data_IF_836310664031
#
_entry.id   IF_836310664031
#
_cell.length_a   1.000
_cell.length_b   1.000
_cell.length_c   1.000
_cell.angle_alpha   90.00
_cell.angle_beta   90.00
_cell.angle_gamma   90.00
#
_symmetry.space_group_name_H-M   'P 1'
#
loop_
_entity.id
_entity.type
_entity.pdbx_description
1 polymer ?
#
# COMPACT_ATOMS: atom_id res chain seq x y z
N UNK A 1 -8.95 -1.29 15.88
CA UNK A 1 -9.86 -1.43 14.99
C UNK A 1 -9.71 -2.54 14.08
N UNK A 2 -10.20 -3.20 14.15
CA UNK A 2 -10.17 -4.81 13.24
C UNK A 2 -10.02 -3.83 11.69
N UNK A 3 -9.07 -4.53 10.98
CA UNK A 3 -9.37 -4.05 9.80
C UNK A 3 -9.60 -5.71 8.75
N UNK A 4 -10.74 -5.29 8.56
CA UNK A 4 -11.26 -6.56 8.05
C UNK A 4 -11.49 -6.21 6.36
N UNK A 5 -10.10 -6.83 5.70
CA UNK A 5 -9.63 -6.71 4.33
C UNK A 5 -10.72 -8.31 4.27
N UNK A 6 -11.80 -7.22 3.54
CA UNK A 6 -12.80 -8.10 1.92
C UNK A 6 -11.59 -8.56 1.59
N UNK A 7 -11.01 -10.02 1.28
CA UNK A 7 -10.04 -10.85 0.73
C UNK A 7 -11.10 -11.95 0.44
N UNK A 8 -12.20 -11.02 -0.92
CA UNK A 8 -12.42 -12.43 -1.75
C UNK A 8 -11.53 -12.89 -2.28
N UNK A 9 -11.31 -13.98 -2.47
CA UNK A 9 -9.97 -14.54 -3.40
C UNK A 9 -10.32 -14.98 -4.47
N UNK A 10 -10.31 -13.91 -5.32
CA UNK A 10 -10.53 -14.06 -7.03
C UNK A 10 -9.43 -15.33 -7.48
N UNK A 11 -9.74 -16.45 -7.14
CA UNK A 11 -9.04 -16.97 -8.11
C UNK A 11 -9.08 -17.18 -10.13
N UNK A 12 -8.34 -16.23 -10.38
CA UNK A 12 -8.48 -16.67 -11.89
C UNK A 12 -7.85 -17.97 -12.45
N UNK A 13 -8.40 -19.13 -12.78
CA UNK A 13 -7.68 -19.84 -13.63
C UNK A 13 -7.76 -19.69 -15.22
N UNK A 14 -6.25 -19.15 -15.38
CA UNK A 14 -5.61 -18.67 -17.07
C UNK A 14 -5.64 -19.59 -17.58
N UNK A 15 -6.38 -20.24 -18.46
CA UNK A 15 -6.17 -21.66 -19.76
C UNK A 15 -5.93 -20.51 -20.74
N UNK A 16 -4.66 -20.55 -21.34
CA UNK A 16 -3.90 -19.81 -22.30
C UNK A 16 -4.28 -20.69 -23.81
N UNK A 17 -5.62 -19.71 -24.53
CA UNK A 17 -6.02 -19.94 -25.63
C UNK A 17 -6.65 -18.68 -26.08
N UNK A 18 -6.27 -18.50 -27.73
CA UNK A 18 -6.60 -17.79 -28.86
C UNK A 18 -7.09 -16.38 -28.57
N UNK A 19 -6.34 -15.07 -29.14
CA UNK A 19 -6.68 -13.98 -29.38
C UNK A 19 -7.96 -13.03 -29.73
N UNK A 20 -8.82 -13.70 -28.46
CA UNK A 20 -10.06 -12.89 -28.46
C UNK A 20 -9.92 -12.28 -27.05
N UNK A 21 -10.29 -11.06 -27.22
CA UNK A 21 -10.60 -10.30 -25.77
C UNK A 21 -11.84 -11.33 -24.95
N UNK A 22 -11.62 -11.77 -23.93
CA UNK A 22 -12.28 -12.26 -22.92
C UNK A 22 -12.68 -11.71 -22.04
N UNK A 23 -14.07 -11.72 -21.77
CA UNK A 23 -14.65 -10.50 -20.66
C UNK A 23 -14.10 -11.87 -19.43
N UNK A 24 -13.06 -10.80 -18.58
CA UNK A 24 -12.89 -11.73 -16.97
C UNK A 24 -13.74 -11.55 -15.84
N UNK A 25 -14.25 -10.39 -16.33
CA UNK A 25 -15.69 -9.92 -15.38
C UNK A 25 -16.32 -8.95 -15.60
N UNK A 26 -17.66 -9.13 -15.05
CA UNK A 26 -18.80 -8.11 -15.63
C UNK A 26 -19.30 -7.55 -14.20
N UNK A 27 -19.31 -5.86 -14.53
CA UNK A 27 -19.88 -5.18 -13.17
C UNK A 27 -20.79 -4.45 -13.77
N UNK A 28 -22.18 -4.68 -12.90
CA UNK A 28 -23.17 -4.02 -13.19
C UNK A 28 -23.61 -4.26 -14.96
N UNK A 29 -23.59 -5.46 -15.19
CA UNK A 29 -23.68 -5.61 -16.89
C UNK A 29 -22.57 -4.88 -18.08
N UNK A 30 -21.71 -3.98 -17.14
CA UNK A 30 -20.85 -3.69 -18.25
C UNK A 30 -19.51 -5.01 -18.17
N UNK A 31 -19.06 -5.17 -19.63
CA UNK A 31 -17.87 -6.16 -19.06
C UNK A 31 -16.45 -5.44 -18.97
N UNK A 32 -15.59 -6.28 -18.08
CA UNK A 32 -14.05 -5.77 -18.40
C UNK A 32 -13.55 -7.32 -19.02
N UNK A 33 -12.31 -7.18 -20.23
CA UNK A 33 -12.14 -7.24 -20.92
C UNK A 33 -11.38 -7.60 -21.00
N UNK A 34 -10.09 -8.97 -21.31
CA UNK A 34 -8.65 -9.29 -20.84
C UNK A 34 -7.71 -8.00 -21.82
N UNK A 35 -7.95 -7.67 -22.66
CA UNK A 35 -7.42 -6.33 -23.54
C UNK A 35 -7.40 -4.92 -22.71
N UNK A 36 -7.64 -4.86 -21.73
CA UNK A 36 -7.91 -3.59 -20.90
C UNK A 36 -7.10 -4.09 -19.97
N UNK A 37 -6.83 -5.25 -19.68
CA UNK A 37 -5.82 -5.70 -18.24
C UNK A 37 -4.20 -5.60 -19.19
N UNK A 38 -4.89 -6.14 -20.33
CA UNK A 38 -3.19 -6.23 -21.22
C UNK A 38 -2.40 -4.71 -21.52
N UNK A 39 -3.50 -4.19 -21.93
CA UNK A 39 -2.96 -2.55 -22.17
C UNK A 39 -2.59 -1.44 -20.25
N UNK A 40 -3.21 -2.17 -19.45
CA UNK A 40 -2.69 -1.87 -18.24
C UNK A 40 -1.12 -2.23 -17.67
N UNK A 41 -1.04 -3.89 -17.98
CA UNK A 41 0.27 -4.14 -17.86
C UNK A 41 1.20 -3.48 -19.09
N UNK A 42 0.80 -3.11 -20.30
CA UNK A 42 2.18 -2.95 -20.78
C UNK A 42 2.17 -1.34 -20.36
N UNK A 43 1.16 -0.88 -19.69
CA UNK A 43 1.86 0.60 -19.82
C UNK A 43 2.58 0.68 -18.46
N UNK A 44 1.93 -0.08 -17.15
CA UNK A 44 3.58 -0.14 -16.44
C UNK A 44 4.59 -1.07 -16.94
N UNK A 45 4.68 -1.52 -17.19
CA UNK A 45 5.87 -2.57 -17.74
C UNK A 45 6.70 -0.95 -18.69
N UNK A 46 6.23 -0.24 -19.15
CA UNK A 46 6.81 0.92 -19.83
C UNK A 46 7.30 1.78 -19.15
N UNK A 47 6.73 1.89 -17.63
CA UNK A 47 7.00 3.17 -16.67
C UNK A 47 7.68 2.45 -15.94
N UNK A 48 8.08 1.36 -15.51
CA UNK A 48 9.25 0.75 -14.82
C UNK A 48 8.97 -1.19 -15.18
N UNK A 49 10.51 -1.45 -16.69
CA UNK A 49 10.58 -2.27 -17.38
C UNK A 49 11.03 -3.64 -16.39
N UNK A 50 11.26 -3.79 -15.19
CA UNK A 50 11.75 -4.23 -14.24
C UNK A 50 10.33 -5.72 -13.64
N UNK A 51 9.16 -4.66 -14.09
CA UNK A 51 7.96 -5.60 -13.37
C UNK A 51 8.09 -6.38 -14.19
N UNK A 52 7.45 -7.54 -14.04
CA UNK A 52 7.25 -8.79 -14.68
C UNK A 52 5.87 -8.83 -15.25
N UNK A 53 5.19 -9.54 -15.69
CA UNK A 53 3.65 -10.08 -15.82
C UNK A 53 3.22 -11.05 -15.43
N UNK A 54 3.05 -11.04 -14.74
CA UNK A 54 2.54 -12.15 -13.19
C UNK A 54 1.09 -12.64 -13.12
N UNK A 55 0.80 -13.48 -12.99
CA UNK A 55 -0.65 -13.65 -12.65
C UNK A 55 -1.41 -12.73 -11.03
N UNK A 56 -0.32 -12.35 -10.25
CA UNK A 56 -0.76 -11.63 -8.86
C UNK A 56 -0.86 -10.11 -9.96
N UNK A 57 -0.51 -9.66 -10.42
CA UNK A 57 -0.29 -8.41 -11.40
C UNK A 57 -1.48 -8.04 -12.07
N UNK A 58 -1.70 -9.23 -13.08
CA UNK A 58 -2.78 -9.33 -13.55
C UNK A 58 -4.01 -9.03 -12.41
N UNK A 59 -4.30 -9.86 -11.88
CA UNK A 59 -5.14 -10.01 -10.53
C UNK A 59 -5.77 -8.40 -9.84
N UNK A 60 -4.31 -7.94 -9.55
CA UNK A 60 -4.08 -6.42 -8.82
C UNK A 60 -5.10 -5.63 -9.96
N UNK A 61 -4.07 -5.35 -11.31
CA UNK A 61 -4.64 -4.38 -11.86
C UNK A 61 -6.84 -4.57 -12.23
N UNK A 62 -7.09 -6.03 -12.25
CA UNK A 62 -8.54 -6.78 -12.56
C UNK A 62 -9.22 -5.58 -11.62
N UNK A 63 -8.90 -6.04 -9.61
CA UNK A 63 -9.38 -5.57 -8.81
C UNK A 63 -9.41 -4.07 -9.14
N UNK A 64 -8.69 -3.39 -9.24
CA UNK A 64 -8.33 -1.87 -9.58
C UNK A 64 -9.46 -1.58 -10.76
N UNK A 65 -9.24 -2.07 -11.77
CA UNK A 65 -10.65 -1.99 -13.32
C UNK A 65 -12.43 -2.31 -12.30
N UNK A 66 -12.15 -2.83 -11.50
CA UNK A 66 -13.50 -3.41 -11.11
C UNK A 66 -13.66 -2.00 -10.41
N UNK A 67 -12.79 -1.81 -9.04
CA UNK A 67 -13.39 -0.57 -8.51
C UNK A 67 -13.37 0.57 -9.23
N UNK A 68 -12.78 0.81 -10.27
CA UNK A 68 -12.73 2.14 -10.84
C UNK A 68 -13.86 1.67 -12.02
N UNK A 69 -14.38 0.78 -12.23
CA UNK A 69 -15.34 0.72 -13.06
C UNK A 69 -16.76 0.92 -12.32
N UNK A 70 -16.86 0.81 -10.48
CA UNK A 70 -18.08 1.22 -10.10
C UNK A 70 -18.02 1.85 -9.81
N UNK A 71 -17.09 3.20 -9.32
CA UNK A 71 -16.67 4.50 -9.15
C UNK A 71 -17.47 5.45 -9.98
N UNK A 72 -16.87 4.98 -11.37
CA UNK A 72 -17.11 5.74 -12.86
C UNK A 72 -18.66 5.56 -13.05
N UNK A 73 -19.17 4.19 -13.16
CA UNK A 73 -20.80 4.25 -12.97
C UNK A 73 -21.29 5.21 -11.87
N UNK A 74 -20.91 5.13 -10.70
CA UNK A 74 -21.82 5.77 -9.68
C UNK A 74 -21.54 7.30 -9.94
N UNK A 75 -20.64 7.95 -10.25
CA UNK A 75 -20.08 9.43 -10.95
C UNK A 75 -21.18 9.46 -12.07
N UNK A 76 -21.13 8.58 -13.08
CA UNK A 76 -22.12 8.92 -14.09
C UNK A 76 -23.88 9.53 -13.89
N UNK A 77 -24.11 8.29 -12.76
CA UNK A 77 -25.55 8.30 -12.35
C UNK A 77 -25.92 9.89 -11.56
N UNK A 78 -24.38 10.07 -10.97
CA UNK A 78 -25.01 11.59 -10.17
C UNK A 78 -24.70 12.66 -10.74
N UNK A 79 -24.15 12.82 -12.25
CA UNK A 79 -23.79 13.38 -13.38
C UNK A 79 -22.89 14.28 -12.70
N UNK A 80 -21.78 13.78 -12.23
CA UNK A 80 -20.50 14.31 -12.56
C UNK A 80 -19.53 14.90 -13.31
N UNK A 81 -19.91 13.52 -14.45
CA UNK A 81 -19.36 14.04 -15.60
C UNK A 81 -19.86 15.43 -16.48
N UNK A 82 -20.65 15.64 -16.18
CA UNK A 82 -21.57 16.78 -16.37
C UNK A 82 -21.77 18.19 -15.90
N UNK A 83 -20.77 18.00 -15.05
CA UNK A 83 -20.23 19.26 -13.97
C UNK A 83 -19.15 19.98 -14.54
N UNK A 84 -19.26 21.83 -14.33
CA UNK A 84 -19.06 22.47 -15.09
C UNK A 84 -17.30 22.22 -14.72
N UNK A 85 -16.84 22.13 -13.78
CA UNK A 85 -15.75 21.87 -13.38
C UNK A 85 -15.06 20.37 -14.11
N UNK A 86 -15.87 19.32 -14.39
CA UNK A 86 -15.40 18.31 -14.69
C UNK A 86 -15.08 18.68 -16.32
N UNK A 87 -15.97 19.62 -17.15
CA UNK A 87 -15.85 19.92 -18.82
C UNK A 87 -15.04 20.79 -18.45
N UNK A 88 -14.61 21.61 -17.91
CA UNK A 88 -13.18 22.36 -18.03
C UNK A 88 -12.01 21.87 -17.76
N UNK A 89 -11.88 20.92 -16.94
CA UNK A 89 -10.44 19.93 -16.76
C UNK A 89 -10.80 19.15 -17.92
N UNK A 90 -11.17 18.11 -18.14
CA UNK A 90 -11.38 17.95 -19.85
C UNK A 90 -11.28 18.69 -20.86
N UNK A 91 -11.62 19.75 -21.02
CA UNK A 91 -11.43 21.13 -22.30
C UNK A 91 -9.66 21.42 -21.75
N UNK A 92 -9.41 21.55 -20.92
CA UNK A 92 -7.97 22.26 -20.35
C UNK A 92 -6.99 21.29 -20.95
N UNK A 93 -7.29 20.02 -20.11
CA UNK A 93 -6.57 18.79 -20.76
C UNK A 93 -6.00 18.23 -22.36
N UNK A 94 -6.97 18.64 -22.73
CA UNK A 94 -7.54 17.88 -24.36
C UNK A 94 -6.71 19.39 -25.28
N UNK A 95 -6.63 20.25 -25.00
CA UNK A 95 -5.76 21.10 -24.94
C UNK A 95 -4.27 21.32 -25.04
N UNK A 96 -4.05 20.92 -23.75
CA UNK A 96 -2.01 20.52 -23.32
C UNK A 96 -1.98 19.18 -24.02
N UNK A 97 -2.69 18.01 -24.28
CA UNK A 97 -2.38 17.38 -24.74
C UNK A 97 -2.51 17.42 -26.53
N UNK A 98 -2.92 18.54 -27.08
CA UNK A 98 -2.95 19.22 -28.48
C UNK A 98 -1.72 19.49 -28.67
N UNK A 99 -1.04 20.59 -27.48
CA UNK A 99 -0.03 21.10 -27.35
C UNK A 99 1.67 20.59 -27.49
N UNK A 100 1.26 19.62 -26.74
CA UNK A 100 2.28 18.64 -26.68
C UNK A 100 2.36 17.62 -27.57
N UNK A 101 1.30 17.14 -28.77
CA UNK A 101 1.05 16.75 -29.97
C UNK A 101 0.60 15.03 -29.32
N UNK A 102 0.38 15.10 -28.25
CA UNK A 102 0.27 13.83 -27.56
C UNK A 102 -1.36 13.14 -28.34
N UNK A 103 -2.29 14.01 -28.83
CA UNK A 103 -3.12 13.63 -29.43
C UNK A 103 -3.16 12.79 -31.28
N UNK A 104 -1.74 13.12 -31.07
CA UNK A 104 -1.36 12.28 -32.67
C UNK A 104 -0.87 10.76 -32.27
N UNK A 105 -0.57 10.53 -31.10
CA UNK A 105 -0.06 9.27 -30.84
C UNK A 105 -1.30 7.90 -30.92
N UNK A 106 -1.20 6.96 -31.49
CA UNK A 106 -1.50 5.86 -31.90
C UNK A 106 -2.35 5.56 -30.46
N UNK A 107 -1.37 5.23 -29.01
CA UNK A 107 -2.13 5.28 -28.16
C UNK A 107 -3.03 6.14 -27.30
N UNK A 108 -3.33 7.23 -28.01
CA UNK A 108 -3.83 8.50 -27.37
C UNK A 108 -5.09 8.02 -26.72
N UNK A 109 -5.79 7.82 -27.55
CA UNK A 109 -7.39 6.85 -27.58
C UNK A 109 -7.56 6.08 -26.27
N UNK A 110 -6.46 5.13 -26.18
CA UNK A 110 -6.52 4.47 -24.96
C UNK A 110 -6.32 5.46 -23.68
N UNK A 111 -5.49 6.18 -23.77
CA UNK A 111 -4.50 6.52 -22.72
C UNK A 111 -5.81 7.92 -22.61
N UNK A 112 -6.74 8.53 -22.91
CA UNK A 112 -7.35 9.46 -22.94
C UNK A 112 -8.93 8.72 -22.32
N UNK A 113 -8.94 7.59 -22.62
CA UNK A 113 -10.25 7.38 -21.83
C UNK A 113 -9.54 6.60 -20.71
N UNK A 114 -8.56 6.39 -20.28
CA UNK A 114 -8.14 6.35 -18.58
C UNK A 114 -8.20 7.57 -17.69
N UNK A 115 -7.21 8.74 -18.81
CA UNK A 115 -7.65 9.88 -18.18
C UNK A 115 -9.17 10.38 -17.82
N UNK A 116 -10.00 10.18 -18.33
CA UNK A 116 -11.51 10.37 -18.59
C UNK A 116 -11.66 9.79 -17.06
N UNK A 117 -11.81 8.34 -16.71
CA UNK A 117 -12.19 7.41 -16.19
C UNK A 117 -11.42 8.02 -14.62
N UNK A 118 -10.14 8.22 -14.37
CA UNK A 118 -9.24 8.95 -13.69
C UNK A 118 -9.86 10.00 -13.15
N UNK A 119 -10.29 11.32 -14.03
CA UNK A 119 -10.43 12.32 -13.19
C UNK A 119 -11.99 12.35 -12.86
N UNK A 120 -12.98 11.52 -13.35
CA UNK A 120 -14.42 11.06 -12.74
C UNK A 120 -14.26 10.15 -11.58
N UNK A 121 -13.16 9.76 -11.17
CA UNK A 121 -12.74 8.92 -10.00
C UNK A 121 -12.21 9.90 -8.80
N UNK A 122 -11.92 11.07 -9.84
CA UNK A 122 -11.30 12.52 -8.61
C UNK A 122 -12.65 13.40 -8.52
N UNK A 123 -13.68 13.74 -9.04
CA UNK A 123 -14.88 14.18 -9.07
C UNK A 123 -15.69 13.30 -8.62
N UNK A 124 -16.18 12.17 -8.33
CA UNK A 124 -16.27 11.08 -6.85
C UNK A 124 -15.91 11.57 -5.75
N UNK A 125 -14.49 11.75 -5.50
CA UNK A 125 -14.16 11.54 -4.43
C UNK A 125 -14.53 12.74 -3.97
N UNK A 126 -14.15 14.17 -4.68
CA UNK A 126 -14.69 15.58 -4.24
C UNK A 126 -15.39 15.19 -3.71
N UNK A 127 -16.36 15.08 -4.59
CA UNK A 127 -17.71 14.76 -4.01
C UNK A 127 -18.75 14.27 -2.87
N UNK A 128 -17.72 13.31 -3.00
CA UNK A 128 -18.06 12.45 -1.06
C UNK A 128 -17.26 13.58 -0.25
N UNK A 129 -16.27 14.20 -0.41
CA UNK A 129 -15.40 14.74 0.54
C UNK A 129 -16.71 16.25 1.16
N UNK A 130 -17.09 16.68 0.32
CA UNK A 130 -18.58 17.64 -0.19
C UNK A 130 -19.82 17.20 0.79
N UNK A 131 -19.78 16.34 0.63
CA UNK A 131 -21.34 15.65 0.82
C UNK A 131 -21.08 15.47 2.47
N UNK A 132 -19.49 15.05 2.88
CA UNK A 132 -19.54 14.32 4.15
C UNK A 132 -17.73 15.14 4.65
N UNK A 133 -18.06 16.33 4.88
CA UNK A 133 -16.98 17.24 5.26
C UNK A 133 -16.39 16.71 6.60
N UNK A 134 -15.05 16.56 7.15
CA UNK A 134 -14.19 16.23 8.03
C UNK A 134 -14.16 17.52 8.64
N UNK A 135 -14.84 17.47 9.79
CA UNK A 135 -15.34 18.52 10.94
C UNK A 135 -13.42 18.50 11.56
N UNK A 136 -13.26 19.58 12.29
CA UNK A 136 -12.34 20.17 12.99
C UNK A 136 -12.66 18.86 14.63
N UNK A 137 -13.93 18.69 14.92
CA UNK A 137 -14.27 17.74 16.05
C UNK A 137 -13.43 16.68 16.13
N UNK A 138 -13.80 16.12 14.88
CA UNK A 138 -13.38 14.46 13.78
C UNK A 138 -12.42 14.73 14.11
N UNK A 139 -11.01 15.53 13.93
CA UNK A 139 -10.06 15.91 13.79
C UNK A 139 -9.27 15.61 14.64
N UNK A 140 -9.42 16.25 15.81
CA UNK A 140 -9.35 16.24 17.36
C UNK A 140 -9.64 14.80 17.98
N UNK A 141 -10.74 14.62 17.44
CA UNK A 141 -11.12 13.00 18.57
C UNK A 141 -10.08 11.88 17.94
N UNK A 142 -9.71 11.68 16.58
CA UNK A 142 -8.85 10.78 15.36
C UNK A 142 -7.79 11.66 16.60
N UNK A 143 -7.31 12.37 16.17
CA UNK A 143 -5.78 13.01 17.64
C UNK A 143 -5.65 12.29 18.36
N UNK A 144 -6.58 12.60 19.36
CA UNK A 144 -6.58 12.33 20.76
C UNK A 144 -6.76 10.51 21.16
N UNK A 145 -7.23 9.67 19.86
CA UNK A 145 -7.19 8.46 19.95
C UNK A 145 -5.35 8.27 19.56
N UNK A 146 -4.83 9.05 18.74
CA UNK A 146 -3.74 8.66 18.38
C UNK A 146 -2.67 8.82 19.01
N UNK A 147 -2.64 9.98 19.92
CA UNK A 147 -2.06 10.46 21.26
C UNK A 147 -2.40 9.58 22.17
N UNK A 148 -3.06 9.22 22.34
CA UNK A 148 -3.58 8.30 23.69
C UNK A 148 -3.08 6.99 23.43
N UNK A 149 -3.24 6.02 22.01
CA UNK A 149 -2.87 4.73 21.89
C UNK A 149 -1.08 5.03 21.80
N UNK A 150 -0.38 5.67 21.72
CA UNK A 150 1.02 6.23 22.08
C UNK A 150 1.63 6.73 23.18
N UNK A 151 0.87 7.18 23.94
CA UNK A 151 1.33 7.66 25.55
C UNK A 151 1.95 6.69 25.73
N UNK A 152 3.06 7.08 26.25
CA UNK A 152 3.70 6.34 27.62
C UNK A 152 4.07 5.17 26.90
N UNK A 153 3.85 4.56 25.32
CA UNK A 153 4.95 3.68 24.48
C UNK A 153 6.15 4.25 24.22
N UNK A 154 7.14 3.10 24.45
CA UNK A 154 8.44 3.29 24.12
C UNK A 154 8.46 2.87 22.25
N UNK A 155 9.87 3.24 21.35
CA UNK A 155 9.87 2.54 20.50
C UNK A 155 11.09 2.13 20.12
N UNK A 156 11.89 1.15 19.47
CA UNK A 156 12.93 0.55 19.21
C UNK A 156 13.50 0.95 18.01
N UNK A 157 15.25 1.02 17.94
CA UNK A 157 15.94 0.98 16.47
C UNK A 157 16.25 -0.19 16.49
N UNK A 158 15.99 -0.67 14.85
CA UNK A 158 16.30 -2.01 15.50
C UNK A 158 17.19 -2.88 14.70
N UNK A 159 18.63 -3.34 14.25
CA UNK A 159 19.46 -4.20 13.26
C UNK A 159 18.96 -5.52 13.19
N UNK A 160 19.32 -5.54 12.12
CA UNK A 160 18.45 -7.15 11.79
C UNK A 160 19.99 -7.47 10.94
N UNK A 161 19.93 -8.88 11.78
CA UNK A 161 21.20 -9.70 10.79
C UNK A 161 20.41 -11.06 10.50
N UNK A 162 19.95 -11.31 8.57
CA UNK A 162 19.25 -12.38 8.08
C UNK A 162 20.17 -13.03 7.54
N UNK A 163 19.87 -14.81 8.31
CA UNK A 163 21.06 -15.72 7.68
C UNK A 163 19.86 -16.95 7.33
N UNK A 164 20.95 -17.57 5.95
CA UNK A 164 20.08 -18.61 5.54
C UNK A 164 19.88 -20.42 6.42
N UNK A 165 20.35 -20.10 7.31
CA UNK A 165 20.69 -21.63 8.35
C UNK A 165 20.64 -21.03 10.12
N UNK A 166 20.14 -21.43 10.46
CA UNK A 166 20.08 -21.29 12.04
C UNK A 166 21.52 -21.55 13.02
N UNK A 167 22.28 -22.68 12.06
CA UNK A 167 23.23 -22.66 12.76
C UNK A 167 24.33 -21.09 12.51
N UNK A 168 24.05 -20.39 11.51
CA UNK A 168 24.47 -19.08 11.31
C UNK A 168 24.09 -18.35 12.46
N UNK A 169 22.96 -18.20 12.76
CA UNK A 169 22.18 -17.42 12.77
C UNK A 169 22.51 -17.69 14.82
N UNK A 170 22.87 -19.01 14.86
CA UNK A 170 23.28 -18.92 16.21
C UNK A 170 24.15 -18.58 16.86
N UNK A 171 25.48 -18.48 15.97
CA UNK A 171 26.82 -18.18 15.73
C UNK A 171 26.39 -16.67 15.95
N UNK A 172 26.14 -16.15 15.11
CA UNK A 172 25.17 -14.88 15.22
C UNK A 172 25.48 -14.04 16.86
N UNK A 173 24.58 -14.84 17.31
CA UNK A 173 24.45 -14.58 18.87
C UNK A 173 25.32 -14.90 19.70
N UNK A 174 25.76 -15.94 19.34
CA UNK A 174 27.33 -16.09 20.31
C UNK A 174 28.12 -15.24 20.22
N UNK A 175 28.59 -14.35 19.19
CA UNK A 175 29.33 -13.51 19.16
C UNK A 175 28.91 -12.26 19.51
N UNK A 176 27.86 -11.76 19.21
CA UNK A 176 27.52 -10.44 20.03
C UNK A 176 27.26 -10.93 21.50
N UNK A 177 26.78 -12.11 21.96
CA UNK A 177 27.00 -12.51 23.62
C UNK A 177 28.91 -12.38 24.08
N UNK A 178 29.78 -12.56 22.92
CA UNK A 178 30.96 -11.96 23.46
C UNK A 178 31.39 -10.80 22.99
N UNK A 179 30.34 -9.76 22.97
CA UNK A 179 30.63 -8.41 22.65
C UNK A 179 31.40 -7.57 21.70
N UNK A 180 31.20 -8.63 20.33
CA UNK A 180 31.53 -8.09 19.28
C UNK A 180 30.75 -7.53 18.59
N UNK A 181 31.00 -6.27 17.54
CA UNK A 181 30.20 -5.27 17.39
C UNK A 181 28.95 -5.62 16.07
N UNK A 182 28.39 -5.48 16.33
CA UNK A 182 26.72 -5.44 15.76
C UNK A 182 27.17 -5.57 14.20
N UNK A 183 28.17 -3.87 13.66
CA UNK A 183 28.43 -4.18 12.21
C UNK A 183 29.22 -5.69 11.41
N UNK A 184 29.97 -5.83 12.68
CA UNK A 184 31.21 -6.92 11.97
C UNK A 184 30.37 -8.16 12.55
N UNK A 185 29.38 -8.67 13.23
CA UNK A 185 28.40 -9.93 13.29
C UNK A 185 27.62 -9.82 11.78
N UNK A 186 27.17 -8.77 11.71
CA UNK A 186 26.42 -8.55 10.60
C UNK A 186 27.13 -8.89 9.22
N UNK A 187 28.17 -8.19 8.90
CA UNK A 187 29.40 -8.56 7.52
C UNK A 187 29.41 -9.70 7.70
N UNK A 188 30.05 -10.40 8.58
CA UNK A 188 30.47 -12.04 8.98
C UNK A 188 28.98 -12.91 8.86
N UNK A 189 27.74 -12.82 8.76
CA UNK A 189 26.93 -13.82 9.14
C UNK A 189 25.90 -13.34 8.30
N UNK A 190 25.15 -12.47 7.76
CA UNK A 190 24.14 -11.77 7.06
C UNK A 190 24.38 -12.08 5.72
N UNK A 191 22.83 -12.67 4.85
CA UNK A 191 22.78 -12.83 3.76
C UNK A 191 22.20 -11.44 3.10
N UNK A 192 22.23 -10.84 3.73
CA UNK A 192 21.86 -9.23 3.15
C UNK A 192 22.54 -8.36 2.82
N UNK A 193 23.06 -8.19 1.56
CA UNK A 193 24.15 -7.11 1.26
C UNK A 193 23.63 -6.06 1.18
N UNK A 194 22.75 -5.90 1.03
CA UNK A 194 21.79 -4.31 1.18
C UNK A 194 22.22 -3.86 2.57
N UNK A 195 21.66 -4.55 3.73
CA UNK A 195 21.72 -4.34 5.03
C UNK A 195 23.13 -3.88 5.36
N UNK A 196 24.74 -5.13 4.84
CA UNK A 196 25.34 -4.58 5.00
C UNK A 196 25.90 -3.51 4.80
N UNK A 197 25.95 -3.28 3.65
CA UNK A 197 26.32 -1.88 2.92
C UNK A 197 25.97 -0.72 3.61
N UNK A 198 24.55 -1.06 4.43
CA UNK A 198 23.71 0.12 4.72
C UNK A 198 24.28 0.20 6.50
N UNK A 199 24.94 -0.69 6.93
CA UNK A 199 25.63 -1.10 8.10
C UNK A 199 24.06 -1.44 9.63
N UNK A 200 23.25 -1.73 8.45
CA UNK A 200 22.34 -2.88 9.14
C UNK A 200 21.35 -2.21 9.96
N UNK A 201 21.22 -0.87 10.43
CA UNK A 201 20.74 0.08 11.21
C UNK A 201 19.84 0.90 10.58
N UNK A 202 18.56 0.54 10.29
CA UNK A 202 17.65 2.15 9.55
C UNK A 202 17.94 3.10 11.10
N UNK A 203 17.89 4.16 10.35
CA UNK A 203 17.61 5.69 10.82
C UNK A 203 16.32 5.19 11.30
N UNK A 204 15.08 4.70 11.01
CA UNK A 204 13.59 5.14 11.69
C UNK A 204 14.02 4.14 13.38
N UNK A 205 12.80 4.40 13.91
CA UNK A 205 12.27 4.00 15.00
C UNK A 205 11.01 3.10 14.81
N UNK A 206 10.85 1.83 15.26
CA UNK A 206 9.54 1.60 15.44
C UNK A 206 9.13 1.77 16.54
N UNK A 207 7.60 2.38 16.95
CA UNK A 207 6.89 1.65 17.76
C UNK A 207 6.61 0.93 18.53
N UNK A 208 6.67 0.28 19.75
CA UNK A 208 6.35 -1.66 20.24
C UNK A 208 5.02 -1.59 20.14
N UNK A 209 4.27 -0.92 20.09
CA UNK A 209 2.58 -1.11 19.87
C UNK A 209 2.29 -1.60 18.53
N UNK A 210 2.90 -0.92 17.55
CA UNK A 210 2.73 -1.09 16.44
C UNK A 210 3.36 -2.52 15.79
N UNK A 211 4.88 -2.63 16.59
CA UNK A 211 5.22 -4.42 16.40
C UNK A 211 4.54 -5.35 16.78
N UNK A 212 3.64 -5.14 18.19
CA UNK A 212 2.59 -5.29 18.61
C UNK A 212 1.82 -6.19 17.62
N UNK A 213 0.85 -5.54 16.77
CA UNK A 213 -0.11 -5.47 16.06
C UNK A 213 0.32 -6.14 14.77
N UNK A 214 1.68 -5.83 14.21
CA UNK A 214 2.01 -6.20 12.85
C UNK A 214 3.15 -7.27 12.54
N UNK A 215 3.48 -7.24 14.29
CA UNK A 215 4.90 -8.52 13.86
C UNK A 215 4.55 -9.04 15.35
N UNK A 216 3.64 -9.80 15.63
CA UNK A 216 3.96 -10.33 17.04
C UNK A 216 4.98 -10.81 17.84
N UNK A 217 5.09 -12.01 16.57
CA UNK A 217 6.57 -12.58 17.33
C UNK A 217 7.81 -11.86 17.75
N UNK A 218 8.13 -11.13 16.74
CA UNK A 218 9.15 -9.82 16.81
C UNK A 218 8.63 -9.07 18.23
N UNK A 219 7.69 -8.47 18.10
CA UNK A 219 7.27 -7.72 19.50
C UNK A 219 7.81 -8.76 20.77
N UNK A 220 7.32 -10.10 20.36
CA UNK A 220 7.35 -10.42 22.11
C UNK A 220 9.04 -10.91 22.22
N UNK A 221 9.81 -10.78 20.85
CA UNK A 221 11.26 -10.88 21.33
C UNK A 221 11.96 -9.96 22.04
N UNK A 222 11.57 -8.41 21.35
CA UNK A 222 11.92 -7.68 21.40
C UNK A 222 11.42 -6.72 22.63
N UNK A 223 10.70 -6.83 22.98
CA UNK A 223 9.29 -5.78 23.65
C UNK A 223 10.31 -5.32 24.82
N UNK A 224 11.13 -6.08 25.89
CA UNK A 224 12.13 -6.31 27.57
C UNK A 224 13.12 -6.52 27.19
N UNK A 225 13.89 -6.03 25.37
CA UNK A 225 15.33 -5.80 25.32
C UNK A 225 16.04 -4.34 25.96
N UNK A 226 16.59 -4.59 25.99
CA UNK A 226 17.78 -3.03 26.31
C UNK A 226 18.19 -2.70 25.10
N UNK A 227 18.68 -1.42 24.96
CA UNK A 227 19.60 -0.69 24.45
C UNK A 227 21.17 -1.85 24.26
N UNK A 228 21.42 -2.03 22.71
CA UNK A 228 22.21 -2.75 23.23
C UNK A 228 22.55 -4.58 23.15
N UNK A 229 21.32 -4.65 23.49
CA UNK A 229 20.53 -6.28 23.59
C UNK A 229 20.15 -6.86 22.47
N UNK A 230 20.47 -7.70 22.22
CA UNK A 230 19.60 -8.86 21.35
C UNK A 230 19.14 -9.81 21.36
N UNK A 231 18.12 -10.29 20.68
CA UNK A 231 17.54 -11.77 20.87
C UNK A 231 18.79 -12.85 20.98
N UNK A 232 17.98 -13.75 21.84
CA UNK A 232 18.69 -14.74 22.42
C UNK A 232 17.86 -16.53 21.35
N UNK A 233 17.39 -16.13 21.03
CA UNK A 233 16.87 -16.98 20.29
C UNK A 233 16.63 -16.40 18.23
N UNK A 234 17.39 -17.03 17.29
CA UNK A 234 16.95 -16.56 16.24
C UNK A 234 15.07 -16.97 15.90
N UNK A 235 14.70 -15.75 15.09
CA UNK A 235 13.41 -15.65 14.58
C UNK A 235 13.37 -16.55 13.30
N UNK A 236 12.63 -17.72 13.00
CA UNK A 236 12.46 -17.96 11.48
C UNK A 236 11.59 -17.17 10.92
N UNK A 237 11.13 -17.41 9.15
CA UNK A 237 10.18 -17.08 8.72
C UNK A 237 10.64 -17.40 7.28
N UNK A 238 10.08 -18.65 7.19
CA UNK A 238 10.06 -19.88 5.96
C UNK A 238 11.72 -20.27 6.37
N UNK A 239 12.77 -20.40 5.19
CA UNK A 239 13.78 -20.97 5.13
C UNK A 239 14.97 -19.74 5.61
N UNK A 240 14.90 -18.62 6.07
CA UNK A 240 14.94 -17.70 6.88
C UNK A 240 15.24 -17.86 8.72
N UNK A 241 16.42 -17.29 8.73
CA UNK A 241 16.86 -16.48 10.41
C UNK A 241 17.12 -15.73 10.68
N UNK A 242 16.42 -14.37 10.98
CA UNK A 242 16.59 -13.10 12.07
C UNK A 242 17.30 -13.38 13.20
N UNK A 243 18.12 -12.49 13.64
CA UNK A 243 18.92 -11.73 14.91
C UNK A 243 18.47 -10.47 15.04
N UNK A 244 17.80 -10.22 16.38
CA UNK A 244 17.64 -8.72 16.01
C UNK A 244 18.42 -8.20 17.26
N UNK A 245 18.91 -7.01 17.12
CA UNK A 245 19.61 -6.09 18.16
C UNK A 245 18.89 -5.10 17.99
N UNK A 246 18.98 -4.33 19.51
CA UNK A 246 18.75 -3.00 19.48
C UNK A 246 19.65 -1.94 19.75
N UNK A 247 19.68 -1.16 18.60
CA UNK A 247 20.66 -0.22 18.57
C UNK A 247 20.25 1.07 19.37
N UNK A 248 19.20 1.59 19.58
CA UNK A 248 18.18 2.20 20.03
C UNK A 248 16.97 2.06 21.03
N UNK A 249 16.62 2.98 22.06
CA UNK A 249 15.12 2.60 22.53
C UNK A 249 15.34 3.94 23.53
N UNK A 250 13.94 4.15 23.04
CA UNK A 250 13.04 5.84 23.52
C UNK A 250 11.32 5.93 23.88
N UNK A 251 11.35 7.06 24.22
CA UNK A 251 9.93 6.81 24.49
C UNK A 251 9.23 7.29 23.21
N UNK A 252 8.45 7.28 22.77
CA UNK A 252 7.56 7.37 21.58
C UNK A 252 7.10 9.01 21.79
N UNK A 253 7.82 9.79 20.52
CA UNK A 253 7.53 11.77 20.74
C UNK A 253 6.08 11.70 20.08
N UNK A 254 5.18 11.72 20.31
CA UNK A 254 3.88 12.26 20.08
C UNK A 254 4.05 13.61 19.48
N UNK A 255 3.80 13.84 17.99
CA UNK A 255 3.44 15.45 17.60
C UNK A 255 2.48 16.26 17.91
N UNK A 256 2.64 17.52 18.23
CA UNK A 256 1.77 18.30 18.49
C UNK A 256 0.17 18.16 17.45
N UNK A 257 -1.10 18.45 18.06
CA UNK A 257 -2.09 18.64 17.27
C UNK A 257 -1.85 19.38 15.96
N UNK A 258 -1.40 20.68 15.92
CA UNK A 258 -1.28 21.38 15.73
C UNK A 258 -0.11 21.24 14.25
N UNK A 259 0.63 19.87 14.23
CA UNK A 259 1.79 19.12 13.55
C UNK A 259 1.05 18.19 12.52
N UNK A 260 0.30 17.53 13.34
CA UNK A 260 -0.47 16.18 12.80
C UNK A 260 -2.18 16.81 12.41
N UNK A 261 -2.77 17.68 12.29
CA UNK A 261 -4.03 18.15 12.22
C UNK A 261 -4.30 17.73 10.95
N UNK A 262 -3.30 18.48 9.65
CA UNK A 262 -3.52 18.40 8.12
C UNK A 262 -3.45 17.05 7.18
N UNK A 263 -2.42 16.16 8.06
CA UNK A 263 -2.27 14.80 7.96
C UNK A 263 -3.37 13.63 8.19
N UNK A 264 -3.70 14.09 9.78
CA UNK A 264 -5.51 13.53 9.96
C UNK A 264 -6.38 13.88 9.54
N UNK A 265 -6.54 15.05 9.05
CA UNK A 265 -7.97 15.81 8.37
C UNK A 265 -7.66 15.14 6.63
N UNK A 266 -6.51 15.15 6.16
CA UNK A 266 -6.39 13.88 5.06
C UNK A 266 -6.76 12.35 5.20
N UNK A 267 -6.10 11.98 6.24
CA UNK A 267 -6.02 10.65 6.45
C UNK A 267 -8.28 10.09 6.59
N UNK A 268 -8.54 11.17 7.35
CA UNK A 268 -10.14 10.87 7.63
C UNK A 268 -11.14 11.27 6.85
N UNK A 269 -10.68 11.88 5.44
CA UNK A 269 -10.98 12.37 3.97
C UNK A 269 -11.08 10.91 3.36
N UNK A 270 -9.91 10.77 2.64
CA UNK A 270 -9.69 9.22 2.27
C UNK A 270 -10.46 7.97 3.24
N UNK A 271 -10.39 7.94 4.28
CA UNK A 271 -11.27 6.98 4.80
C UNK A 271 -13.06 7.14 4.39
N UNK A 272 -13.45 8.35 4.47
CA UNK A 272 -14.34 8.39 4.17
C UNK A 272 -15.32 8.40 2.59
N UNK A 273 -13.83 8.69 1.71
CA UNK A 273 -14.08 8.12 0.23
C UNK A 273 -14.02 6.55 -0.09
N UNK A 274 -13.13 5.75 0.89
CA UNK A 274 -12.77 4.45 0.86
C UNK A 274 -14.05 3.68 1.78
N UNK A 275 -14.82 4.32 2.38
CA UNK A 275 -15.81 3.88 2.70
C UNK A 275 -17.19 4.06 1.71
N UNK A 276 -17.26 5.12 0.93
CA UNK A 276 -18.15 5.08 0.12
C UNK A 276 -17.80 4.19 -1.22
N UNK A 277 -16.90 3.70 -1.44
CA UNK A 277 -16.63 3.13 -2.08
C UNK A 277 -16.63 1.28 -2.22
N UNK A 278 -16.34 1.40 -0.95
CA UNK A 278 -16.86 -0.20 0.07
C UNK A 278 -18.08 -0.46 -0.35
N UNK A 279 -19.26 0.41 0.10
CA UNK A 279 -20.38 0.88 0.13
C UNK A 279 -20.77 0.35 -1.40
N UNK A 280 -20.22 1.07 -2.47
CA UNK A 280 -20.54 1.26 -3.80
C UNK A 280 -20.39 -0.51 -4.22
N UNK A 281 -19.03 -1.10 -3.98
CA UNK A 281 -18.50 -2.48 -3.87
C UNK A 281 -19.38 -3.44 -3.54
N UNK A 282 -19.90 -3.31 -2.13
CA UNK A 282 -21.09 -3.88 -1.86
C UNK A 282 -22.13 -4.42 -2.65
N UNK A 283 -22.70 -2.81 -2.76
CA UNK A 283 -24.55 -3.39 -3.94
C UNK A 283 -24.07 -3.81 -5.46
N UNK A 284 -22.73 -3.58 -5.65
CA UNK A 284 -22.73 -3.76 -7.18
C UNK A 284 -22.84 -5.28 -7.53
N UNK A 285 -23.39 -5.60 -8.95
CA UNK A 285 -23.67 -6.98 -9.07
C UNK A 285 -22.21 -7.23 -10.01
N UNK A 286 -21.68 -7.91 -9.41
CA UNK A 286 -19.92 -8.63 -9.66
C UNK A 286 -19.70 -10.05 -10.00
N UNK A 287 -19.93 -10.15 -11.50
CA UNK A 287 -19.74 -11.40 -12.10
C UNK A 287 -18.21 -11.90 -12.57
N UNK A 288 -17.55 -12.60 -11.76
CA UNK A 288 -16.40 -13.31 -12.43
C UNK A 288 -16.75 -14.35 -13.44
N UNK A 289 -16.22 -14.25 -14.72
CA UNK A 289 -16.68 -15.41 -16.05
C UNK A 289 -14.93 -15.81 -16.00
N UNK A 290 -15.63 -17.55 -15.85
CA UNK A 290 -14.37 -18.56 -16.13
C UNK A 290 -13.89 -18.84 -17.43
#
# INVERSE_FOLDING_TARGET
MKKTYFASTLMLALTSGTLFAQTLVTVNGQAIDSSVIDDQVASVRTSNPNIQDTPELRQMLTERQVISTVVTQEAKKLKLDQSAEFKAALEQARADAAKQGADKKPTFKTEWAAFENDLLGQAFAAHIIHQFPVQEKDVKAAYNDFSNFYKGTQEVQLGEIVTDSNSNAQKAIADLDAKKSFASVLNQYSIDEAAKKAGGIPKAYVPLKDLQESAPPLYAAVKDLKKGAHTKTPLQNGNLYAVFYVNDRRNVTVPSYEASKNEIGSDLQGARVNAAIQSLLKKASIKVNK
#
